data_IF_140022931914
#
_entry.id   IF_140022931914
#
_cell.length_a   1.000
_cell.length_b   1.000
_cell.length_c   1.000
_cell.angle_alpha   90.00
_cell.angle_beta   90.00
_cell.angle_gamma   90.00
#
_symmetry.space_group_name_H-M   'P 1'
#
loop_
_entity.id
_entity.type
_entity.pdbx_description
1 polymer ?
#
# COMPACT_ATOMS: atom_id res chain seq x y z
N UNK A 1 4.50 -44.87 24.77
CA UNK A 1 5.92 -44.10 23.25
C UNK A 1 6.90 -46.12 23.76
N UNK A 2 7.39 -45.92 22.27
CA UNK A 2 8.20 -46.84 22.42
C UNK A 2 9.53 -46.66 22.80
N UNK A 3 10.18 -48.00 23.24
CA UNK A 3 11.67 -47.76 23.61
C UNK A 3 12.53 -49.25 23.44
N UNK A 4 13.78 -48.85 23.03
CA UNK A 4 14.22 -50.25 22.59
C UNK A 4 15.59 -50.23 23.71
N UNK A 5 15.84 -51.87 23.38
CA UNK A 5 17.39 -52.27 24.65
C UNK A 5 18.37 -52.07 23.68
N UNK A 6 19.58 -50.69 24.09
CA UNK A 6 20.70 -50.70 23.34
C UNK A 6 21.73 -51.57 22.94
N UNK A 7 21.34 -52.73 23.82
CA UNK A 7 22.03 -54.34 23.28
C UNK A 7 21.33 -55.51 22.59
N UNK A 8 20.52 -55.69 23.25
CA UNK A 8 19.30 -57.01 22.70
C UNK A 8 18.15 -56.21 21.80
N UNK A 9 18.28 -55.20 21.25
CA UNK A 9 16.97 -54.77 20.52
C UNK A 9 15.79 -54.97 21.12
N UNK A 10 15.46 -55.15 21.78
CA UNK A 10 14.19 -55.67 22.55
C UNK A 10 13.62 -54.57 22.47
N UNK A 11 11.63 -54.75 22.47
CA UNK A 11 11.11 -53.22 22.05
C UNK A 11 10.04 -53.65 22.95
N UNK A 12 10.30 -52.17 24.17
CA UNK A 12 9.57 -52.18 24.80
C UNK A 12 7.88 -50.88 24.79
N UNK A 13 6.68 -50.96 25.32
CA UNK A 13 6.17 -50.18 25.21
C UNK A 13 5.80 -49.36 26.75
N UNK A 14 6.22 -48.30 27.53
CA UNK A 14 5.85 -47.59 28.08
C UNK A 14 5.07 -46.49 27.97
N UNK A 15 4.32 -46.06 29.17
CA UNK A 15 3.22 -45.09 29.44
C UNK A 15 3.96 -43.86 29.61
N UNK A 16 4.90 -43.83 30.68
CA UNK A 16 6.12 -42.62 30.31
C UNK A 16 7.44 -42.49 30.65
N UNK A 17 8.37 -41.90 30.04
CA UNK A 17 9.37 -41.43 30.19
C UNK A 17 9.88 -41.75 31.71
N UNK A 18 10.34 -42.63 32.09
CA UNK A 18 11.04 -42.89 33.43
C UNK A 18 12.33 -41.52 33.72
N UNK A 19 12.61 -41.39 35.22
CA UNK A 19 13.20 -40.25 35.46
C UNK A 19 14.52 -41.06 36.08
N UNK A 20 14.84 -42.03 35.79
CA UNK A 20 16.19 -42.71 35.57
C UNK A 20 16.49 -44.14 34.77
N UNK A 21 17.52 -44.74 34.99
CA UNK A 21 18.29 -45.59 34.45
C UNK A 21 16.93 -46.70 34.06
N UNK A 22 16.76 -47.76 33.38
CA UNK A 22 15.41 -48.80 33.05
C UNK A 22 16.52 -50.08 32.93
N UNK A 23 15.97 -50.88 33.18
CA UNK A 23 16.93 -52.57 33.24
C UNK A 23 16.31 -53.27 32.21
N UNK A 24 16.60 -53.98 31.13
CA UNK A 24 16.15 -55.11 29.97
C UNK A 24 15.59 -56.40 30.77
N UNK A 25 14.40 -56.37 30.79
CA UNK A 25 14.28 -57.93 31.13
C UNK A 25 14.75 -58.73 30.63
N UNK A 26 15.18 -59.33 29.32
CA UNK A 26 15.57 -60.25 28.64
C UNK A 26 17.43 -60.14 28.91
N UNK A 27 18.14 -59.24 28.67
CA UNK A 27 19.42 -59.05 28.69
C UNK A 27 19.94 -58.80 30.30
N UNK A 28 19.13 -57.86 31.30
CA UNK A 28 19.47 -57.61 31.86
C UNK A 28 20.76 -55.96 31.74
N UNK A 29 20.90 -55.43 31.01
CA UNK A 29 21.26 -54.35 30.13
C UNK A 29 20.34 -52.89 30.95
N UNK A 30 21.05 -51.86 31.53
CA UNK A 30 20.59 -50.45 31.80
C UNK A 30 21.18 -49.49 31.16
N UNK A 31 20.15 -49.08 30.63
CA UNK A 31 20.44 -47.49 29.54
C UNK A 31 19.46 -46.31 30.55
N UNK A 32 19.56 -45.03 29.85
CA UNK A 32 18.54 -44.00 30.29
C UNK A 32 18.17 -43.81 28.75
N UNK A 33 16.26 -44.18 29.01
CA UNK A 33 15.58 -43.87 27.59
C UNK A 33 15.52 -42.06 27.49
N UNK A 34 16.17 -42.16 25.89
CA UNK A 34 16.18 -40.68 25.17
C UNK A 34 15.04 -39.92 25.75
N UNK A 35 14.84 -38.69 25.89
CA UNK A 35 14.09 -38.03 25.81
C UNK A 35 13.78 -36.91 24.82
N UNK A 36 12.52 -37.19 24.13
CA UNK A 36 12.19 -36.08 22.84
C UNK A 36 12.71 -35.08 23.28
N UNK A 37 13.38 -34.06 22.35
CA UNK A 37 13.67 -32.71 22.80
C UNK A 37 11.75 -32.33 23.15
N UNK A 38 11.92 -31.59 23.90
CA UNK A 38 10.49 -30.60 24.34
C UNK A 38 11.28 -28.82 23.54
N UNK A 39 10.56 -28.74 22.45
CA UNK A 39 10.33 -27.31 21.89
C UNK A 39 10.03 -26.32 22.99
N UNK A 40 10.48 -25.72 23.37
CA UNK A 40 10.32 -24.64 24.77
C UNK A 40 9.28 -24.50 23.75
N UNK A 41 7.69 -23.68 24.37
CA UNK A 41 6.93 -22.75 23.73
C UNK A 41 7.28 -21.54 23.07
N UNK A 42 8.13 -21.24 24.67
CA UNK A 42 8.58 -19.60 24.34
C UNK A 42 9.64 -19.43 23.68
N UNK A 43 10.40 -20.23 23.35
CA UNK A 43 11.45 -20.15 22.02
C UNK A 43 10.60 -19.94 20.10
N UNK A 44 9.36 -20.75 20.49
CA UNK A 44 8.45 -20.83 19.63
C UNK A 44 7.58 -19.30 19.22
N UNK A 45 7.62 -19.13 20.50
CA UNK A 45 6.38 -17.77 20.90
C UNK A 45 7.60 -16.35 20.46
N UNK A 46 8.97 -16.78 20.33
CA UNK A 46 10.13 -15.63 20.30
C UNK A 46 9.94 -15.85 18.97
N UNK A 47 9.95 -16.89 18.07
CA UNK A 47 10.66 -17.06 16.53
C UNK A 47 9.10 -16.67 15.90
N UNK A 48 8.10 -16.69 16.56
CA UNK A 48 6.76 -16.23 15.42
C UNK A 48 6.72 -14.53 15.74
N UNK A 49 6.95 -13.78 16.79
CA UNK A 49 7.50 -12.40 17.32
C UNK A 49 7.97 -12.01 16.41
N UNK A 50 9.34 -12.59 16.11
CA UNK A 50 10.26 -12.38 15.00
C UNK A 50 10.21 -12.03 13.62
N UNK A 51 9.40 -13.11 13.08
CA UNK A 51 8.77 -13.32 11.89
C UNK A 51 7.85 -12.45 11.60
N UNK A 52 6.96 -12.41 12.83
CA UNK A 52 5.54 -11.09 12.36
C UNK A 52 6.41 -9.54 12.55
N UNK A 53 7.44 -8.89 13.07
CA UNK A 53 7.86 -8.20 13.13
C UNK A 53 9.10 -7.33 11.89
N UNK A 54 9.33 -8.61 11.53
CA UNK A 54 10.32 -8.90 9.96
C UNK A 54 9.17 -8.54 8.99
N UNK A 55 7.86 -9.48 9.17
CA UNK A 55 6.80 -9.27 8.16
C UNK A 55 6.34 -7.64 8.38
N UNK A 56 6.46 -6.88 9.41
CA UNK A 56 5.72 -5.53 9.87
C UNK A 56 7.11 -4.55 8.59
N UNK A 57 8.41 -4.43 9.14
CA UNK A 57 9.43 -3.70 8.28
C UNK A 57 9.75 -3.86 6.94
N UNK A 58 9.10 -5.08 6.31
CA UNK A 58 9.16 -5.18 4.93
C UNK A 58 7.86 -4.52 4.37
N UNK A 59 7.03 -4.87 4.70
CA UNK A 59 5.39 -4.36 4.63
C UNK A 59 5.72 -2.70 4.53
N UNK A 60 6.07 -2.22 5.62
CA UNK A 60 6.10 -0.59 5.65
C UNK A 60 7.28 -0.08 4.71
N UNK A 61 8.50 -0.88 4.28
CA UNK A 61 9.59 -0.68 3.56
C UNK A 61 9.13 -0.66 2.21
N UNK A 62 8.06 -1.64 1.59
CA UNK A 62 7.55 -1.84 0.27
C UNK A 62 6.72 -0.49 0.35
N UNK A 63 5.70 -0.13 1.06
CA UNK A 63 4.71 0.99 0.98
C UNK A 63 5.63 2.15 0.62
N UNK A 64 7.19 2.48 1.56
CA UNK A 64 7.66 3.56 1.52
C UNK A 64 8.10 3.67 0.08
N UNK A 65 8.59 2.74 -0.67
CA UNK A 65 9.18 2.46 -1.73
C UNK A 65 7.90 3.06 -3.08
N UNK A 66 7.39 2.47 -2.46
CA UNK A 66 6.06 2.57 -3.73
C UNK A 66 5.86 3.99 -4.00
N UNK A 67 5.42 4.72 -2.47
CA UNK A 67 5.35 6.18 -1.96
C UNK A 67 6.50 6.79 -2.79
N UNK A 68 7.80 6.55 -2.64
CA UNK A 68 8.74 7.47 -3.62
C UNK A 68 8.64 7.31 -5.02
N UNK A 69 8.67 5.89 -5.43
CA UNK A 69 8.29 5.66 -6.59
C UNK A 69 7.39 6.78 -7.53
N UNK A 70 6.20 6.41 -6.79
CA UNK A 70 5.18 7.34 -7.43
C UNK A 70 5.28 8.99 -7.24
N UNK A 71 6.01 9.40 -6.04
CA UNK A 71 6.56 10.61 -6.12
C UNK A 71 7.40 11.24 -7.14
N UNK A 72 8.28 9.98 -8.08
CA UNK A 72 9.03 10.63 -8.88
C UNK A 72 8.68 10.49 -10.34
N UNK A 73 7.52 9.59 -10.35
CA UNK A 73 6.87 9.47 -11.45
C UNK A 73 5.91 10.31 -11.84
N UNK A 74 5.23 10.90 -10.92
CA UNK A 74 4.28 12.15 -10.75
C UNK A 74 4.45 12.62 -9.74
N UNK A 75 5.52 13.91 -9.78
CA UNK A 75 5.71 14.88 -9.12
C UNK A 75 5.00 15.60 -8.54
N UNK A 76 4.55 16.25 -9.56
CA UNK A 76 2.99 17.40 -9.52
C UNK A 76 1.96 16.25 -9.82
N UNK A 77 0.41 16.58 -8.62
CA UNK A 77 -0.72 16.66 -8.94
C UNK A 77 -1.48 17.28 -9.00
N UNK A 78 -2.43 17.34 -10.45
CA UNK A 78 -4.08 18.18 -10.19
C UNK A 78 -4.89 17.01 -9.29
N UNK A 79 -5.35 18.40 -8.05
CA UNK A 79 -6.08 17.58 -7.58
C UNK A 79 -7.74 18.14 -7.42
N UNK A 80 -8.94 18.26 -7.70
CA UNK A 80 -10.30 18.75 -7.34
C UNK A 80 -10.33 18.75 -5.95
N UNK A 81 -10.79 20.30 -5.26
CA UNK A 81 -11.43 20.29 -4.31
C UNK A 81 -12.62 20.96 -3.77
N UNK A 82 -13.15 21.51 -4.52
CA UNK A 82 -14.86 22.08 -5.01
C UNK A 82 -15.13 21.91 -6.25
N UNK A 83 -16.42 22.31 -6.56
CA UNK A 83 -17.45 22.22 -7.82
C UNK A 83 -18.04 22.74 -7.49
N UNK A 84 -18.37 24.80 -8.11
CA UNK A 84 -19.35 25.68 -7.96
C UNK A 84 -20.08 25.49 -9.52
N UNK A 85 -21.53 26.01 -9.42
CA UNK A 85 -21.82 26.76 -10.12
C UNK A 85 -22.08 28.27 -10.82
N UNK A 86 -21.91 28.50 -11.60
CA UNK A 86 -21.69 30.17 -11.97
C UNK A 86 -22.66 30.13 -13.14
N UNK A 87 -23.39 31.26 -12.79
CA UNK A 87 -24.85 31.73 -14.14
C UNK A 87 -24.09 32.74 -15.34
N UNK A 88 -24.13 32.70 -16.25
CA UNK A 88 -23.68 33.82 -17.51
C UNK A 88 -24.58 34.74 -17.69
N UNK A 89 -24.02 35.98 -18.29
CA UNK A 89 -24.74 37.20 -18.68
C UNK A 89 -26.59 36.68 -19.20
N UNK A 90 -26.52 35.12 -20.13
CA UNK A 90 -26.94 34.92 -20.68
C UNK A 90 -28.25 33.83 -20.00
N UNK A 91 -28.06 33.60 -18.52
CA UNK A 91 -28.58 32.46 -17.77
C UNK A 91 -28.81 31.50 -18.13
N UNK A 92 -27.66 31.00 -18.92
CA UNK A 92 -26.60 29.99 -18.88
C UNK A 92 -25.95 29.06 -17.71
N UNK A 93 -25.92 28.18 -16.70
CA UNK A 93 -25.39 27.83 -15.95
C UNK A 93 -24.23 26.88 -16.43
N UNK A 94 -23.18 27.01 -15.87
CA UNK A 94 -21.63 26.63 -16.30
C UNK A 94 -21.33 26.06 -14.66
N UNK A 95 -20.08 25.05 -14.96
CA UNK A 95 -19.52 24.64 -13.78
C UNK A 95 -18.15 24.95 -13.63
N UNK A 96 -18.05 25.91 -12.10
CA UNK A 96 -16.43 26.05 -11.99
C UNK A 96 -15.94 25.22 -11.09
N UNK A 97 -14.75 24.48 -11.74
CA UNK A 97 -13.88 23.97 -10.86
C UNK A 97 -12.60 24.36 -10.26
N UNK A 98 -12.64 23.92 -8.95
CA UNK A 98 -11.85 24.67 -8.11
C UNK A 98 -10.91 23.31 -7.59
N UNK A 99 -9.59 23.77 -7.53
CA UNK A 99 -8.17 22.46 -7.31
C UNK A 99 -7.19 23.51 -6.58
N UNK A 100 -6.15 22.27 -6.91
CA UNK A 100 -4.89 22.58 -6.64
C UNK A 100 -4.35 21.85 -7.60
N UNK A 101 -2.83 22.19 -8.04
CA UNK A 101 -1.42 21.62 -8.04
C UNK A 101 -0.80 21.29 -6.68
N UNK A 102 -0.54 20.43 -6.90
CA UNK A 102 1.00 20.34 -5.60
C UNK A 102 1.64 19.35 -6.04
N UNK A 103 3.00 19.86 -5.70
CA UNK A 103 4.34 19.43 -6.27
C UNK A 103 5.05 18.59 -5.03
N UNK A 104 4.40 17.19 -4.82
CA UNK A 104 4.52 16.23 -4.03
C UNK A 104 6.48 15.81 -3.65
N UNK A 105 7.39 15.95 -4.89
CA UNK A 105 8.70 15.90 -4.20
C UNK A 105 9.57 16.87 -3.40
N UNK A 106 10.30 16.83 -3.19
CA UNK A 106 11.54 17.43 -2.53
C UNK A 106 12.30 18.76 -3.88
N UNK A 107 11.60 18.70 -4.82
CA UNK A 107 12.74 19.87 -6.31
C UNK A 107 11.60 21.02 -6.56
N UNK A 108 12.27 21.83 -7.10
CA UNK A 108 11.50 22.56 -7.83
C UNK A 108 11.33 21.99 -9.17
N UNK A 109 9.35 22.50 -9.48
CA UNK A 109 9.02 21.67 -11.15
C UNK A 109 7.99 23.04 -11.86
N UNK A 110 8.05 23.13 -12.99
CA UNK A 110 7.41 23.89 -13.50
C UNK A 110 6.15 23.42 -13.77
N UNK A 111 5.66 24.02 -13.87
CA UNK A 111 3.66 23.70 -13.58
C UNK A 111 3.12 23.71 -15.17
N UNK A 112 2.94 22.08 -15.86
CA UNK A 112 2.21 22.13 -17.43
C UNK A 112 0.89 22.99 -17.19
N UNK A 113 0.51 22.99 -18.36
CA UNK A 113 -0.93 23.20 -18.80
C UNK A 113 -1.72 22.26 -17.87
N UNK A 114 -3.16 22.30 -17.65
CA UNK A 114 -4.24 21.82 -16.82
C UNK A 114 -5.18 21.55 -18.00
N UNK A 115 -5.82 20.19 -17.69
CA UNK A 115 -6.61 20.31 -19.01
C UNK A 115 -8.14 19.67 -18.11
N UNK A 116 -9.17 20.17 -18.07
CA UNK A 116 -10.06 19.79 -17.62
C UNK A 116 -10.99 18.90 -18.49
N UNK A 117 -11.80 17.82 -18.08
CA UNK A 117 -12.32 16.76 -18.70
C UNK A 117 -13.88 16.62 -18.43
N UNK A 118 -14.95 16.72 -19.37
CA UNK A 118 -15.57 16.61 -18.65
C UNK A 118 -16.55 15.44 -19.41
N UNK A 119 -17.02 14.31 -18.64
CA UNK A 119 -17.84 13.25 -18.97
C UNK A 119 -19.03 12.97 -18.64
N UNK A 120 -19.95 12.35 -19.95
CA UNK A 120 -21.44 12.02 -19.71
C UNK A 120 -21.25 10.52 -19.12
N UNK A 121 -22.55 10.25 -18.64
CA UNK A 121 -23.12 9.35 -18.05
C UNK A 121 -22.36 7.93 -18.90
N UNK A 122 -22.32 7.97 -20.27
CA UNK A 122 -21.62 6.74 -20.42
C UNK A 122 -19.69 6.24 -20.60
N UNK A 123 -19.76 7.93 -19.86
CA UNK A 123 -17.97 7.79 -19.84
C UNK A 123 -17.40 8.16 -21.22
N UNK A 124 -18.28 9.15 -21.78
CA UNK A 124 -17.93 9.43 -23.53
C UNK A 124 -17.52 10.94 -22.88
N UNK A 125 -16.82 11.43 -23.57
CA UNK A 125 -15.79 12.82 -23.29
C UNK A 125 -16.99 13.90 -23.99
N UNK A 126 -17.63 14.70 -23.20
CA UNK A 126 -18.57 16.00 -24.29
C UNK A 126 -17.69 17.15 -24.00
N UNK A 127 -16.33 16.99 -23.41
CA UNK A 127 -15.72 18.37 -23.69
C UNK A 127 -14.61 18.30 -23.08
N UNK A 128 -13.36 18.87 -23.87
CA UNK A 128 -11.98 19.11 -22.99
C UNK A 128 -11.35 20.17 -23.12
N UNK A 129 -11.22 20.86 -22.36
CA UNK A 129 -10.51 22.36 -22.38
C UNK A 129 -8.92 22.72 -21.28
N UNK A 130 -7.99 22.97 -21.98
CA UNK A 130 -6.97 23.21 -22.04
C UNK A 130 -6.79 24.68 -21.25
N UNK A 131 -5.98 25.03 -20.01
CA UNK A 131 -6.05 26.21 -19.26
C UNK A 131 -4.97 26.27 -18.66
N UNK A 132 -4.26 27.38 -18.27
CA UNK A 132 -2.79 27.57 -17.76
C UNK A 132 -3.19 27.86 -16.49
N UNK A 133 -2.31 27.43 -14.88
CA UNK A 133 -2.59 27.63 -13.55
C UNK A 133 -1.47 29.11 -13.68
N UNK A 134 -1.65 29.87 -12.28
CA UNK A 134 -1.70 31.00 -12.40
C UNK A 134 -0.06 30.96 -11.66
N UNK A 135 0.60 30.13 -11.14
CA UNK A 135 2.04 29.84 -10.91
C UNK A 135 2.48 28.59 -12.21
N UNK A 136 3.69 29.24 -12.41
CA UNK A 136 4.79 28.28 -13.59
C UNK A 136 5.57 27.53 -13.43
N UNK A 137 5.54 27.99 -12.08
CA UNK A 137 6.62 27.08 -11.08
C UNK A 137 6.42 26.57 -9.88
N UNK A 138 6.32 25.78 -8.84
CA UNK A 138 7.02 25.36 -7.80
C UNK A 138 7.63 25.01 -6.89
N UNK A 139 7.69 25.46 -5.85
CA UNK A 139 8.84 24.90 -4.97
C UNK A 139 8.42 23.73 -4.40
N UNK A 140 9.23 22.80 -3.57
CA UNK A 140 9.11 21.42 -3.11
C UNK A 140 7.88 21.87 -1.90
N UNK A 141 7.40 20.72 -1.84
CA UNK A 141 6.15 20.52 -0.90
C UNK A 141 4.67 21.45 -1.22
N UNK A 142 4.93 22.54 -1.93
CA UNK A 142 4.20 23.61 -2.38
C UNK A 142 3.17 23.22 -3.29
N UNK A 143 2.07 24.06 -2.90
CA UNK A 143 0.66 23.95 -3.70
C UNK A 143 0.41 25.34 -4.52
N UNK A 144 -0.17 25.26 -5.68
CA UNK A 144 -0.89 26.90 -6.25
C UNK A 144 -2.40 25.82 -6.32
N UNK A 145 -2.92 27.38 -5.93
CA UNK A 145 -4.87 26.84 -5.99
C UNK A 145 -5.19 27.24 -7.56
N UNK A 146 -6.12 26.68 -8.32
CA UNK A 146 -6.64 27.14 -9.76
C UNK A 146 -8.14 27.34 -9.55
N UNK A 147 -8.89 28.13 -10.32
CA UNK A 147 -9.86 28.23 -10.62
C UNK A 147 -10.39 27.92 -12.15
N UNK A 148 -11.20 27.59 -12.71
CA UNK A 148 -11.43 27.55 -14.07
C UNK A 148 -13.15 27.06 -14.62
N UNK A 149 -13.65 28.17 -15.14
CA UNK A 149 -14.89 27.86 -15.39
C UNK A 149 -15.02 27.25 -16.64
N UNK A 150 -16.23 26.02 -16.75
CA UNK A 150 -16.46 25.14 -18.06
C UNK A 150 -17.08 26.21 -19.00
N UNK A 151 -16.60 25.97 -20.45
CA UNK A 151 -17.59 26.49 -21.22
C UNK A 151 -18.75 26.05 -21.88
N UNK A 152 -18.66 24.28 -21.14
CA UNK A 152 -20.06 23.64 -21.52
C UNK A 152 -21.19 23.80 -20.40
N UNK A 153 -22.32 23.78 -20.92
CA UNK A 153 -23.37 23.93 -19.90
C UNK A 153 -23.49 22.73 -18.85
N UNK A 154 -24.29 22.84 -17.79
CA UNK A 154 -24.17 21.88 -17.10
C UNK A 154 -25.34 20.47 -17.74
N UNK A 155 -25.47 20.56 -18.34
CA UNK A 155 -26.56 19.85 -19.23
C UNK A 155 -26.19 18.51 -19.62
N UNK A 156 -25.93 17.64 -19.03
CA UNK A 156 -24.86 16.18 -20.02
C UNK A 156 -24.22 15.48 -19.06
N UNK A 157 -23.22 17.18 -18.66
CA UNK A 157 -22.25 16.57 -17.41
C UNK A 157 -22.27 15.67 -16.43
N UNK A 158 -21.97 14.55 -15.91
CA UNK A 158 -21.72 13.70 -14.51
C UNK A 158 -20.53 13.65 -14.23
N UNK A 159 -19.78 14.04 -14.80
CA UNK A 159 -17.98 13.86 -13.86
C UNK A 159 -17.21 14.84 -14.76
N UNK A 160 -16.15 15.18 -13.70
CA UNK A 160 -15.33 16.07 -14.23
C UNK A 160 -13.83 16.19 -13.68
N UNK A 161 -12.80 15.65 -14.26
CA UNK A 161 -11.72 15.52 -13.84
C UNK A 161 -10.86 16.73 -14.61
N UNK A 162 -9.77 16.43 -13.99
CA UNK A 162 -8.72 17.76 -14.32
C UNK A 162 -7.48 16.61 -14.54
N UNK A 163 -6.35 16.83 -15.59
CA UNK A 163 -5.53 16.58 -15.57
C UNK A 163 -3.82 16.69 -16.23
N UNK A 164 -2.89 16.95 -15.73
CA UNK A 164 -1.39 17.59 -16.36
C UNK A 164 -1.27 17.44 -17.46
N UNK A 165 -1.04 18.38 -18.76
CA UNK A 165 -1.55 18.48 -19.77
C UNK A 165 0.21 18.00 -20.02
N UNK A 166 0.30 16.64 -20.56
CA UNK A 166 1.75 15.56 -20.83
C UNK A 166 2.15 16.35 -21.90
N UNK A 167 3.64 17.04 -21.59
CA UNK A 167 4.40 17.33 -22.82
C UNK A 167 4.72 15.88 -23.32
N UNK A 168 4.13 15.54 -24.51
CA UNK A 168 4.80 14.72 -25.30
C UNK A 168 6.22 15.44 -26.27
N UNK A 169 7.52 15.02 -25.14
CA UNK A 169 8.28 15.10 -26.02
C UNK A 169 8.18 14.73 -27.62
#
# INVERSE_FOLDING_TARGET
MKTVCDFCKTEYSIDMVPNGPVKCAVCGNTWNVSRPPRRSPWLVFIAALCALLAAIVFAVAVIAQNKITDIRENPLVAEIHDITTTTDENGVSHFVVNGRVVNRSDQIYGVPGLVVISYEHDGNIVDKQKFMPSATLLDAGSAVEFTHVLSVPMAGVEKIAVELERVVE
#
